data_IF_328883965753
#
_entry.id   IF_328883965753
#
_cell.length_a   1.000
_cell.length_b   1.000
_cell.length_c   1.000
_cell.angle_alpha   90.00
_cell.angle_beta   90.00
_cell.angle_gamma   90.00
#
_symmetry.space_group_name_H-M   'P 1'
#
loop_
_entity.id
_entity.type
_entity.pdbx_description
1 polymer ?
#
# COMPACT_ATOMS: atom_id res chain seq x y z
N UNK A 1 0.18 -2.16 -13.36
CA UNK A 1 0.77 -3.20 -13.85
C UNK A 1 2.52 -2.75 -13.97
N UNK A 2 3.01 -2.25 -14.95
CA UNK A 2 4.69 -1.56 -15.40
C UNK A 2 4.83 -1.04 -14.05
N UNK A 3 4.34 -0.02 -13.62
CA UNK A 3 4.44 0.87 -12.84
C UNK A 3 4.87 0.50 -11.36
N UNK A 4 3.57 -0.06 -10.78
CA UNK A 4 3.52 -1.41 -9.55
C UNK A 4 4.91 -2.76 -9.71
N UNK A 5 4.97 -3.38 -10.76
CA UNK A 5 6.26 -4.19 -11.13
C UNK A 5 7.82 -3.87 -10.84
N UNK A 6 8.00 -2.81 -11.74
CA UNK A 6 9.49 -1.85 -12.07
C UNK A 6 9.83 -1.15 -10.96
N UNK A 7 8.19 -0.65 -10.08
CA UNK A 7 8.31 0.48 -9.13
C UNK A 7 8.48 0.34 -7.87
N UNK A 8 8.11 -0.96 -7.62
CA UNK A 8 8.21 -1.64 -6.40
C UNK A 8 9.78 -2.69 -6.52
N UNK A 9 9.93 -3.14 -7.57
CA UNK A 9 11.75 -3.78 -7.55
C UNK A 9 12.41 -2.80 -7.40
N UNK A 10 12.33 -1.20 -7.83
CA UNK A 10 12.98 -0.42 -7.16
C UNK A 10 13.37 -0.28 -5.75
N UNK A 11 11.78 0.09 -5.28
CA UNK A 11 11.46 0.15 -3.76
C UNK A 11 12.50 -0.91 -3.48
N UNK A 12 12.46 -2.33 -3.45
CA UNK A 12 13.01 -3.47 -2.54
C UNK A 12 14.13 -3.17 -2.74
N UNK A 13 14.90 -2.63 -4.16
CA UNK A 13 16.79 -2.73 -4.46
C UNK A 13 16.95 -1.26 -3.13
N UNK A 14 16.44 -0.26 -3.21
CA UNK A 14 17.16 0.38 -2.59
C UNK A 14 16.64 0.89 -1.23
N UNK A 15 15.71 0.29 -0.39
CA UNK A 15 15.78 -0.23 0.76
C UNK A 15 16.30 -1.40 1.58
N UNK A 16 16.83 -2.12 0.37
CA UNK A 16 17.53 -3.51 1.55
C UNK A 16 19.06 -3.53 1.03
N UNK A 17 19.23 -2.51 -0.22
CA UNK A 17 21.04 -2.70 -0.85
C UNK A 17 21.66 -0.98 -0.54
N UNK A 18 20.91 0.04 -0.99
CA UNK A 18 21.55 1.34 -1.09
C UNK A 18 20.91 2.38 0.14
N UNK A 19 19.88 2.36 1.24
CA UNK A 19 19.81 3.15 2.20
C UNK A 19 20.10 2.52 3.34
N UNK A 20 20.39 3.17 4.38
CA UNK A 20 20.69 2.44 5.61
C UNK A 20 19.67 1.13 6.66
N UNK A 21 19.97 0.17 6.60
CA UNK A 21 19.31 -0.62 7.26
C UNK A 21 18.27 -0.16 8.33
N UNK A 22 17.14 0.06 8.50
CA UNK A 22 16.62 0.53 9.40
C UNK A 22 14.96 -0.57 9.74
N UNK A 23 14.69 -0.51 10.87
CA UNK A 23 12.90 -1.42 11.16
C UNK A 23 12.18 -0.52 9.96
N UNK A 24 11.83 0.44 10.01
CA UNK A 24 10.99 0.93 9.12
C UNK A 24 11.33 0.86 7.25
N UNK A 25 12.58 0.95 7.64
CA UNK A 25 13.32 0.35 5.69
C UNK A 25 12.96 -0.91 5.75
N UNK A 26 13.16 -1.99 6.65
CA UNK A 26 12.52 -3.12 6.40
C UNK A 26 10.78 -3.38 6.08
N UNK A 27 10.26 -2.51 6.70
CA UNK A 27 8.82 -2.68 6.57
C UNK A 27 8.29 -2.85 5.68
N UNK A 28 9.14 -1.43 4.70
CA UNK A 28 8.54 -0.44 3.67
C UNK A 28 9.18 -1.64 2.71
N UNK A 29 10.16 -2.45 2.26
CA UNK A 29 10.88 -3.29 1.87
C UNK A 29 9.81 -4.50 1.88
N UNK A 30 9.15 -4.72 2.97
CA UNK A 30 8.60 -5.99 3.05
C UNK A 30 6.80 -5.72 2.28
N UNK A 31 6.17 -4.87 2.19
CA UNK A 31 5.50 -3.71 1.47
C UNK A 31 5.55 -3.91 0.55
N UNK A 32 6.39 -3.61 -0.06
CA UNK A 32 7.06 -3.75 -1.87
C UNK A 32 6.74 -4.68 -1.99
N UNK A 33 7.26 -6.01 -1.17
CA UNK A 33 7.03 -7.80 -1.94
C UNK A 33 5.59 -7.67 -1.94
N UNK A 34 4.89 -7.69 -0.94
CA UNK A 34 3.63 -7.89 -1.16
C UNK A 34 2.98 -7.55 -2.89
N UNK A 35 3.23 -5.87 -2.86
CA UNK A 35 2.91 -5.27 -4.05
C UNK A 35 3.36 -5.75 -4.89
N UNK A 36 4.61 -5.41 -5.39
CA UNK A 36 5.42 -6.57 -6.48
C UNK A 36 4.85 -7.82 -7.12
N UNK A 37 4.45 -8.98 -5.88
CA UNK A 37 4.10 -9.73 -5.85
C UNK A 37 2.08 -9.72 -6.39
N UNK A 38 1.11 -9.12 -6.18
CA UNK A 38 0.24 -8.68 -6.48
C UNK A 38 0.31 -7.98 -8.22
N UNK A 39 1.11 -7.23 -7.95
CA UNK A 39 1.39 -6.13 -9.69
C UNK A 39 1.83 -7.07 -10.67
N UNK A 40 2.46 -8.59 -10.39
CA UNK A 40 2.88 -9.77 -11.29
C UNK A 40 2.09 -10.39 -11.43
N UNK A 41 1.69 -10.98 -10.59
CA UNK A 41 0.66 -11.95 -10.55
C UNK A 41 -0.98 -11.65 -10.21
N UNK A 42 -1.43 -10.74 -9.93
CA UNK A 42 -2.93 -10.62 -9.14
C UNK A 42 -3.03 -9.22 -10.50
N UNK A 43 -2.66 -8.24 -11.14
CA UNK A 43 -3.10 -7.79 -12.48
C UNK A 43 -3.01 -8.19 -13.24
N UNK A 44 -2.31 -9.18 -13.71
CA UNK A 44 -2.73 -9.78 -15.00
C UNK A 44 -3.87 -10.71 -15.16
N UNK A 45 -4.28 -11.49 -13.78
CA UNK A 45 -5.29 -12.23 -14.06
C UNK A 45 -6.71 -11.70 -13.67
N UNK A 46 -6.52 -10.49 -13.09
CA UNK A 46 -7.87 -9.16 -13.17
C UNK A 46 -7.59 -8.71 -14.68
N UNK A 47 -7.06 -8.54 -15.14
CA UNK A 47 -6.87 -7.92 -16.75
C UNK A 47 -7.45 -9.26 -17.65
N UNK A 48 -7.08 -10.20 -17.51
CA UNK A 48 -7.81 -11.88 -18.38
C UNK A 48 -9.57 -11.51 -17.98
N UNK A 49 -9.67 -11.67 -16.85
CA UNK A 49 -10.87 -11.47 -16.43
C UNK A 49 -11.42 -10.43 -17.09
N UNK A 50 -11.33 -9.02 -16.76
CA UNK A 50 -11.81 -8.09 -17.46
C UNK A 50 -12.20 -8.10 -19.40
N UNK A 51 -10.89 -8.65 -19.88
CA UNK A 51 -11.08 -9.08 -20.99
C UNK A 51 -11.99 -10.07 -21.54
N UNK A 52 -12.35 -11.32 -20.71
CA UNK A 52 -12.45 -12.54 -21.04
C UNK A 52 -13.43 -12.91 -20.26
N UNK A 53 -14.76 -11.64 -19.40
CA UNK A 53 -15.77 -12.04 -18.26
C UNK A 53 -16.66 -12.99 -18.63
N UNK A 54 -16.35 -13.68 -19.64
CA UNK A 54 -17.41 -15.30 -20.02
C UNK A 54 -16.03 -16.49 -20.17
N UNK A 55 -14.87 -16.07 -19.91
CA UNK A 55 -14.13 -17.46 -20.28
C UNK A 55 -13.17 -17.16 -19.37
N UNK A 56 -13.29 -17.36 -17.96
CA UNK A 56 -12.59 -17.55 -17.04
C UNK A 56 -11.80 -18.46 -17.03
N UNK A 57 -10.50 -18.89 -17.19
CA UNK A 57 -9.94 -19.98 -17.84
C UNK A 57 -9.86 -21.39 -16.96
N UNK A 58 -9.86 -21.49 -15.64
CA UNK A 58 -10.12 -22.47 -14.82
C UNK A 58 -10.20 -22.25 -13.51
N UNK A 59 -11.43 -23.24 -12.25
CA UNK A 59 -11.33 -23.13 -11.12
C UNK A 59 -10.04 -22.78 -10.74
N UNK A 60 -9.11 -23.63 -10.82
CA UNK A 60 -7.90 -23.72 -10.36
C UNK A 60 -7.64 -22.57 -10.14
N UNK A 61 -7.10 -21.87 -11.38
CA UNK A 61 -6.91 -20.04 -10.85
C UNK A 61 -7.52 -18.89 -10.43
N UNK A 62 -9.29 -19.20 -10.84
CA UNK A 62 -9.47 -18.30 -10.11
C UNK A 62 -9.62 -18.56 -8.48
N UNK A 63 -9.08 -19.82 -7.82
CA UNK A 63 -9.22 -19.93 -6.64
C UNK A 63 -7.68 -19.14 -5.76
N UNK A 64 -6.89 -19.49 -7.02
CA UNK A 64 -5.65 -19.08 -6.97
C UNK A 64 -5.69 -17.47 -6.70
N UNK A 65 -5.58 -16.89 -7.84
CA UNK A 65 -6.08 -15.57 -8.13
C UNK A 65 -6.54 -15.16 -6.35
N UNK A 66 -8.17 -15.36 -5.80
CA UNK A 66 -8.48 -14.96 -5.15
C UNK A 66 -8.19 -14.76 -3.47
N UNK A 67 -7.16 -15.77 -3.44
CA UNK A 67 -6.01 -16.55 -2.22
C UNK A 67 -4.94 -15.29 -2.40
N UNK A 68 -3.91 -15.23 -3.60
CA UNK A 68 -3.35 -14.65 -3.29
C UNK A 68 -3.49 -12.97 -3.44
N UNK A 69 -4.46 -12.36 -3.88
CA UNK A 69 -5.02 -11.02 -3.48
C UNK A 69 -5.43 -10.64 -2.63
N UNK A 70 -6.35 -11.74 -1.79
CA UNK A 70 -6.81 -11.32 -0.77
C UNK A 70 -5.34 -11.67 0.71
N UNK A 71 -4.33 -12.22 0.25
CA UNK A 71 -3.72 -12.78 1.13
C UNK A 71 -2.61 -11.74 1.06
N UNK A 72 -2.51 -10.81 -0.04
CA UNK A 72 -1.81 -9.87 -0.45
C UNK A 72 -1.93 -8.51 0.37
N UNK A 73 -3.38 -8.80 0.22
CA UNK A 73 -4.01 -7.36 1.07
C UNK A 73 -3.92 -7.45 2.53
N UNK A 74 -4.67 -8.76 3.22
CA UNK A 74 -4.16 -8.87 4.53
C UNK A 74 -2.69 -8.66 5.41
N UNK A 75 -1.98 -9.54 4.36
CA UNK A 75 -0.27 -8.81 4.74
C UNK A 75 0.10 -7.15 4.73
N UNK A 76 -0.36 -6.86 3.80
CA UNK A 76 -0.40 -5.21 3.24
C UNK A 76 -0.66 -4.34 4.48
N UNK A 77 -1.94 -4.90 4.45
CA UNK A 77 -1.99 -3.92 6.04
C UNK A 77 -1.63 -4.20 7.87
N UNK A 78 -1.65 -5.38 7.83
CA UNK A 78 -0.25 -5.61 9.13
C UNK A 78 0.65 -4.99 8.88
N UNK A 79 1.38 -5.06 7.80
CA UNK A 79 2.56 -4.27 8.07
C UNK A 79 2.45 -2.33 7.46
N UNK A 80 1.61 -2.37 7.60
CA UNK A 80 0.98 -0.70 7.23
C UNK A 80 0.81 -1.12 8.96
N UNK A 81 0.21 -1.27 9.80
CA UNK A 81 -0.43 -1.30 11.02
C UNK A 81 1.21 -0.96 11.89
N UNK A 82 1.97 -1.94 11.52
CA UNK A 82 3.40 -1.83 12.08
C UNK A 82 4.48 -0.76 11.47
N UNK A 83 3.97 -0.66 10.42
CA UNK A 83 4.81 0.61 10.16
C UNK A 83 4.39 2.12 10.79
N UNK A 84 3.22 2.02 11.08
CA UNK A 84 2.27 3.17 12.15
C UNK A 84 3.12 2.87 13.71
N UNK A 85 2.74 1.88 14.08
CA UNK A 85 3.23 1.62 15.34
C UNK A 85 4.71 2.00 15.75
N UNK A 86 5.77 1.43 14.82
CA UNK A 86 7.18 2.06 14.68
C UNK A 86 7.34 3.47 14.16
N UNK A 87 6.07 4.24 14.09
CA UNK A 87 6.68 5.85 13.69
C UNK A 87 6.27 6.09 15.09
N UNK A 88 5.06 5.89 14.91
CA UNK A 88 4.77 6.32 16.63
C UNK A 88 5.84 6.12 18.06
N UNK A 89 6.25 4.99 17.64
CA UNK A 89 7.18 5.06 19.04
C UNK A 89 8.30 6.01 18.66
N UNK A 90 8.48 5.92 17.63
CA UNK A 90 10.08 6.27 17.58
C UNK A 90 9.96 8.48 17.89
N UNK A 91 8.64 8.64 17.29
CA UNK A 91 8.48 9.98 17.49
C UNK A 91 7.84 10.52 18.83
N UNK A 92 6.68 9.86 19.14
CA UNK A 92 5.81 10.09 20.49
C UNK A 92 6.73 9.43 21.39
N UNK A 93 7.23 8.66 21.42
CA UNK A 93 7.87 7.62 22.70
C UNK A 93 9.81 7.19 22.83
N UNK A 94 10.37 8.09 22.34
CA UNK A 94 11.86 8.32 22.41
C UNK A 94 12.74 7.25 23.23
N UNK A 95 11.97 7.63 24.63
CA UNK A 95 12.74 6.90 26.09
C UNK A 95 11.98 6.01 26.21
N UNK A 96 11.09 5.25 25.47
CA UNK A 96 10.51 3.80 25.69
C UNK A 96 11.04 3.07 24.90
N UNK A 97 10.82 1.43 25.00
CA UNK A 97 11.42 0.29 23.84
C UNK A 97 11.50 1.06 22.56
N UNK A 98 12.59 0.54 21.77
CA UNK A 98 12.60 0.60 20.42
C UNK A 98 12.68 -0.81 19.57
N UNK A 99 11.63 -0.67 18.62
CA UNK A 99 11.81 -2.04 18.14
C UNK A 99 12.89 -2.92 17.72
N UNK A 100 13.76 -3.92 17.79
CA UNK A 100 15.22 -3.88 17.06
C UNK A 100 14.44 -4.93 15.62
N UNK A 101 15.41 -4.60 14.47
CA UNK A 101 15.11 -5.73 13.51
C UNK A 101 14.67 -7.09 13.80
N UNK A 102 15.22 -8.29 14.70
CA UNK A 102 14.41 -9.40 15.13
C UNK A 102 13.43 -9.35 15.24
N UNK A 103 12.65 -8.34 16.26
CA UNK A 103 11.50 -8.23 16.72
C UNK A 103 10.78 -8.14 15.64
N UNK A 104 10.97 -6.67 14.60
CA UNK A 104 10.43 -6.37 13.04
C UNK A 104 10.19 -7.88 12.08
N UNK A 105 11.16 -8.87 12.18
CA UNK A 105 11.00 -9.91 11.55
C UNK A 105 9.84 -11.00 12.35
N UNK A 106 10.25 -11.19 13.39
CA UNK A 106 9.13 -11.88 14.17
C UNK A 106 7.93 -11.46 13.82
N UNK A 107 7.70 -10.29 14.41
CA UNK A 107 6.14 -9.63 13.96
C UNK A 107 5.80 -9.91 11.92
N UNK A 108 6.44 -9.72 11.40
CA UNK A 108 6.34 -10.05 9.89
C UNK A 108 5.77 -11.09 9.63
N UNK A 109 6.35 -12.18 10.19
CA UNK A 109 6.47 -13.90 10.23
C UNK A 109 4.86 -14.01 10.59
N UNK A 110 4.82 -13.63 11.87
CA UNK A 110 3.11 -13.46 12.07
C UNK A 110 2.37 -13.20 11.37
N UNK A 111 2.48 -11.90 11.28
CA UNK A 111 1.80 -11.10 9.95
C UNK A 111 1.17 -11.95 8.58
N UNK A 112 2.54 -12.42 7.95
CA UNK A 112 2.49 -13.33 7.11
C UNK A 112 1.71 -14.62 7.34
N UNK A 113 1.70 -15.20 8.37
CA UNK A 113 1.19 -16.54 8.61
C UNK A 113 -0.36 -16.01 9.09
N UNK A 114 -0.58 -14.73 10.02
CA UNK A 114 -2.12 -14.94 9.78
C UNK A 114 -3.24 -14.47 8.40
N UNK A 115 -1.86 -13.85 7.41
CA UNK A 115 -2.33 -13.26 6.31
C UNK A 115 -2.94 -14.86 5.05
N UNK A 116 -2.25 -15.69 5.40
CA UNK A 116 -1.93 -17.14 4.71
C UNK A 116 -3.70 -17.83 5.31
N UNK A 117 -3.50 -17.40 6.55
CA UNK A 117 -5.04 -18.28 7.42
C UNK A 117 -6.31 -17.69 6.62
N UNK A 118 -5.85 -16.22 7.11
CA UNK A 118 -7.41 -15.54 6.91
C UNK A 118 -7.46 -15.60 5.27
N UNK A 119 -6.64 -15.74 4.39
CA UNK A 119 -7.22 -15.54 3.28
C UNK A 119 -7.23 -16.91 2.76
N UNK A 120 -7.23 -17.93 3.29
CA UNK A 120 -7.41 -19.12 3.09
C UNK A 120 -8.95 -19.67 2.34
N UNK A 121 -10.06 -19.13 3.64
CA UNK A 121 -11.36 -19.49 3.04
C UNK A 121 -11.50 -18.88 1.43
N UNK A 122 -10.70 -18.01 1.07
CA UNK A 122 -11.12 -17.68 -0.62
C UNK A 122 -11.04 -18.43 -1.71
N UNK A 123 -10.18 -19.96 -1.27
CA UNK A 123 -9.89 -20.98 -1.90
C UNK A 123 -10.74 -21.98 -1.73
N UNK A 124 -12.18 -21.84 -1.07
CA UNK A 124 -13.38 -22.49 -0.69
C UNK A 124 -14.26 -21.98 -1.52
N UNK A 125 -14.49 -20.72 -1.20
CA UNK A 125 -15.65 -20.09 -1.18
C UNK A 125 -15.71 -19.50 -2.68
N UNK A 126 -14.30 -19.26 -3.78
CA UNK A 126 -14.20 -19.18 -4.85
C UNK A 126 -14.46 -20.37 -5.85
N UNK A 127 -15.38 -19.77 -6.99
CA UNK A 127 -15.50 -21.13 -8.29
C UNK A 127 -15.56 -20.21 -9.65
N UNK A 128 -15.11 -21.25 -10.46
CA UNK A 128 -15.43 -20.64 -11.58
C UNK A 128 -16.90 -21.44 -12.03
N UNK A 129 -17.68 -21.00 -12.52
CA UNK A 129 -19.36 -21.39 -12.61
C UNK A 129 -19.79 -20.74 -13.78
N UNK A 130 -20.41 -21.29 -14.31
CA UNK A 130 -21.30 -21.39 -15.85
C UNK A 130 -22.26 -19.75 -15.06
N UNK A 131 -22.46 -19.18 -16.05
CA UNK A 131 -23.45 -17.96 -15.46
C UNK A 131 -24.40 -17.88 -17.15
N UNK A 132 -25.26 -17.22 -16.68
CA UNK A 132 -26.64 -17.25 -17.70
C UNK A 132 -26.31 -15.65 -18.03
N UNK A 133 -26.35 -15.12 -19.40
CA UNK A 133 -26.82 -14.21 -19.52
C UNK A 133 -27.45 -13.70 -20.36
N UNK A 134 -28.53 -13.05 -19.38
CA UNK A 134 -29.53 -12.96 -19.80
C UNK A 134 -29.81 -11.38 -20.99
N UNK A 135 -28.63 -10.61 -21.01
CA UNK A 135 -28.37 -9.49 -21.49
C UNK A 135 -27.87 -9.62 -22.85
N UNK A 136 -27.56 -11.31 -23.61
CA UNK A 136 -27.26 -11.47 -24.64
C UNK A 136 -27.85 -12.72 -25.11
N UNK A 137 -28.95 -12.93 -24.90
CA UNK A 137 -29.96 -14.00 -25.51
C UNK A 137 -29.65 -15.79 -24.83
N UNK A 138 -29.42 -15.69 -23.44
CA UNK A 138 -29.53 -16.87 -22.69
C UNK A 138 -28.24 -17.19 -22.61
N UNK A 139 -26.83 -16.61 -23.49
CA UNK A 139 -25.59 -17.16 -23.65
C UNK A 139 -25.00 -17.86 -22.14
N UNK A 140 -24.49 -19.28 -22.24
CA UNK A 140 -23.79 -19.19 -21.38
C UNK A 140 -21.90 -18.81 -21.22
N UNK A 141 -21.54 -18.25 -20.33
CA UNK A 141 -20.07 -18.36 -19.67
C UNK A 141 -19.54 -18.80 -18.74
N UNK A 142 -18.17 -18.81 -18.22
CA UNK A 142 -17.84 -19.16 -17.07
C UNK A 142 -17.26 -17.70 -16.11
N UNK A 143 -17.57 -17.37 -14.98
CA UNK A 143 -16.97 -16.33 -14.64
C UNK A 143 -16.97 -17.43 -12.95
N UNK A 144 -15.50 -16.35 -12.36
CA UNK A 144 -15.14 -16.48 -11.10
C UNK A 144 -15.56 -15.49 -10.17
N UNK A 145 -16.56 -16.37 -9.09
CA UNK A 145 -17.73 -15.54 -8.19
C UNK A 145 -17.57 -16.55 -6.82
N UNK A 146 -18.04 -15.95 -6.20
CA UNK A 146 -18.22 -16.91 -4.77
C UNK A 146 -19.39 -17.51 -5.27
N UNK A 147 -19.15 -18.57 -4.60
CA UNK A 147 -20.19 -19.58 -4.55
C UNK A 147 -20.87 -19.60 -3.52
N UNK A 148 -22.65 -20.43 -4.40
CA UNK A 148 -23.68 -20.22 -3.72
C UNK A 148 -23.99 -21.27 -2.99
N UNK A 149 -23.01 -22.23 -2.88
CA UNK A 149 -23.00 -23.90 -2.07
C UNK A 149 -22.92 -23.46 -0.56
N UNK A 150 -22.06 -22.35 -0.11
CA UNK A 150 -21.81 -22.37 0.98
C UNK A 150 -23.00 -21.44 1.91
N UNK A 151 -23.80 -21.13 1.14
CA UNK A 151 -24.92 -20.18 1.84
C UNK A 151 -24.85 -19.02 2.62
N UNK A 152 -25.04 -18.60 3.78
CA UNK A 152 -24.93 -17.49 4.47
C UNK A 152 -22.96 -17.58 5.40
N UNK A 153 -22.33 -18.35 4.56
CA UNK A 153 -21.03 -18.52 5.81
C UNK A 153 -19.78 -17.60 4.69
N UNK A 154 -19.76 -17.29 3.98
CA UNK A 154 -19.48 -16.04 2.76
C UNK A 154 -19.71 -14.78 3.44
N UNK A 155 -20.46 -14.49 3.61
CA UNK A 155 -21.50 -13.09 4.53
C UNK A 155 -21.10 -12.82 5.32
N UNK A 156 -20.81 -14.12 6.48
CA UNK A 156 -19.94 -13.69 7.52
C UNK A 156 -18.91 -13.66 8.38
N UNK A 157 -17.83 -14.12 6.76
CA UNK A 157 -16.44 -13.96 6.82
C UNK A 157 -15.92 -12.70 6.13
N UNK A 158 -16.95 -12.30 5.24
CA UNK A 158 -16.90 -10.75 4.82
C UNK A 158 -17.16 -9.62 5.98
N UNK A 159 -18.10 -9.88 6.65
CA UNK A 159 -18.72 -8.86 8.17
C UNK A 159 -17.22 -8.95 8.80
N UNK A 160 -17.12 -10.24 9.04
CA UNK A 160 -16.00 -10.48 10.12
C UNK A 160 -14.27 -9.52 9.81
N UNK A 161 -14.01 -10.17 8.63
CA UNK A 161 -13.03 -9.34 7.68
C UNK A 161 -13.55 -7.42 7.42
N UNK A 162 -14.46 -6.99 7.56
CA UNK A 162 -14.80 -5.43 7.85
C UNK A 162 -14.68 -4.86 9.32
N UNK A 163 -15.02 -5.90 9.97
CA UNK A 163 -14.74 -5.68 11.31
C UNK A 163 -13.66 -5.24 11.55
N UNK A 164 -12.96 -6.47 11.40
CA UNK A 164 -11.37 -6.51 11.52
C UNK A 164 -10.24 -5.04 10.24
N UNK A 165 -10.16 -5.02 9.26
CA UNK A 165 -10.51 -3.85 8.58
C UNK A 165 -10.25 -2.64 9.20
N UNK A 166 -12.13 -2.19 9.89
CA UNK A 166 -12.07 -1.18 10.47
C UNK A 166 -11.97 -0.73 11.84
N UNK A 167 -11.23 -1.63 12.97
CA UNK A 167 -10.25 -1.76 13.86
C UNK A 167 -9.03 -1.39 13.63
N UNK A 168 -8.39 -2.05 12.99
CA UNK A 168 -6.92 -2.08 12.43
C UNK A 168 -6.64 -0.52 11.67
N UNK A 169 -7.49 0.10 11.15
CA UNK A 169 -7.92 1.17 10.14
C UNK A 169 -7.99 2.43 11.68
N UNK A 170 -8.83 2.40 12.43
CA UNK A 170 -9.81 3.45 13.62
C UNK A 170 -7.87 3.02 14.36
N UNK A 171 -7.05 1.88 14.20
CA UNK A 171 -6.05 1.70 15.45
C UNK A 171 -5.01 2.70 14.39
N UNK A 172 -4.61 2.32 13.28
CA UNK A 172 -4.19 3.74 12.11
C UNK A 172 -4.39 5.33 12.74
N UNK A 173 -5.48 5.38 12.34
CA UNK A 173 -5.80 6.74 12.54
C UNK A 173 -5.53 7.31 13.76
N UNK A 174 -6.03 6.65 14.86
CA UNK A 174 -5.52 7.41 16.39
C UNK A 174 -3.80 7.48 16.43
N UNK A 175 -3.07 6.46 15.97
CA UNK A 175 -1.56 6.55 15.84
C UNK A 175 -1.22 7.87 14.68
N UNK A 176 -1.61 8.09 13.72
CA UNK A 176 -1.46 9.01 13.06
C UNK A 176 -1.74 10.12 13.56
N UNK A 177 -3.12 10.72 14.24
CA UNK A 177 -3.78 11.60 14.93
C UNK A 177 -2.98 11.98 16.21
N UNK A 178 -2.04 11.17 17.07
CA UNK A 178 -1.23 11.42 18.03
C UNK A 178 0.21 12.00 17.23
N UNK A 179 0.64 11.13 16.03
CA UNK A 179 1.63 11.28 15.52
C UNK A 179 1.75 13.14 15.09
N UNK A 180 0.90 13.66 14.84
CA UNK A 180 0.37 14.83 14.07
C UNK A 180 0.39 15.59 14.88
N UNK A 181 -0.49 15.67 16.17
CA UNK A 181 -0.23 16.43 17.64
C UNK A 181 0.86 16.65 18.03
N UNK A 182 1.97 15.63 17.99
CA UNK A 182 3.31 15.44 18.79
C UNK A 182 4.03 16.20 17.52
N UNK A 183 4.01 16.29 16.42
CA UNK A 183 4.48 16.69 15.26
C UNK A 183 4.15 18.40 15.58
N UNK A 184 2.94 18.34 15.70
CA UNK A 184 2.67 20.05 15.46
C UNK A 184 3.36 20.88 17.10
N UNK A 185 3.10 20.16 18.07
CA UNK A 185 3.84 20.57 19.10
C UNK A 185 5.22 20.81 19.16
N UNK A 186 6.04 20.09 18.73
CA UNK A 186 7.41 20.28 18.34
C UNK A 186 7.63 21.31 17.08
N UNK A 187 6.71 21.70 16.56
CA UNK A 187 6.73 22.69 15.12
C UNK A 187 6.69 23.97 16.20
N UNK A 188 5.62 24.21 16.73
CA UNK A 188 5.17 25.71 17.80
C UNK A 188 6.50 25.73 18.47
N UNK A 189 7.04 24.92 19.64
CA UNK A 189 7.93 24.51 20.46
C UNK A 189 9.25 25.34 19.53
N UNK A 190 9.50 25.26 18.52
CA UNK A 190 10.70 25.15 17.68
C UNK A 190 10.89 26.72 17.54
N UNK A 191 9.27 26.84 16.40
CA UNK A 191 8.96 28.35 16.39
C UNK A 191 9.14 29.40 17.51
N UNK A 192 8.55 28.77 18.93
CA UNK A 192 8.57 29.91 19.92
C UNK A 192 10.03 29.97 20.18
N UNK A 193 11.06 29.47 20.44
CA UNK A 193 12.76 29.01 20.78
C UNK A 193 13.06 30.00 19.72
N UNK A 194 12.69 29.84 17.74
CA UNK A 194 13.38 30.82 17.29
C UNK A 194 13.03 32.73 17.39
N UNK A 195 11.57 32.32 17.60
CA UNK A 195 11.26 34.06 18.22
C UNK A 195 11.74 34.44 19.57
N UNK A 196 12.43 33.81 20.25
CA UNK A 196 13.32 34.12 21.24
C UNK A 196 14.36 34.27 21.26
N UNK A 197 14.63 34.21 20.24
CA UNK A 197 16.29 34.06 19.84
C UNK A 197 16.34 35.24 18.84
N UNK A 198 15.81 35.46 18.25
CA UNK A 198 15.32 36.73 16.92
C UNK A 198 15.32 37.69 18.37
N UNK A 199 14.37 37.74 19.19
CA UNK A 199 14.52 38.79 20.40
C UNK A 199 15.62 39.04 21.31
N UNK A 200 16.58 37.57 21.17
CA UNK A 200 17.81 38.30 21.93
C UNK A 200 18.47 38.52 20.77
N UNK A 201 19.02 39.08 19.80
CA UNK A 201 19.77 39.35 18.69
C UNK A 201 19.87 40.29 18.61
N UNK A 202 20.26 41.00 19.51
CA UNK A 202 21.32 42.68 19.32
C UNK A 202 22.33 42.07 19.43
N UNK A 203 23.06 41.18 19.66
CA UNK A 203 24.21 40.55 19.79
C UNK A 203 24.39 39.19 18.54
N UNK A 204 24.72 39.21 17.58
CA UNK A 204 25.26 38.66 16.15
C UNK A 204 25.37 36.89 16.70
N UNK A 205 24.73 36.45 16.44
CA UNK A 205 24.57 35.00 16.32
C UNK A 205 23.66 33.78 15.52
N UNK A 206 24.50 32.73 14.93
CA UNK A 206 24.09 31.77 14.09
C UNK A 206 22.65 31.60 14.66
N UNK A 207 21.64 31.42 13.42
CA UNK A 207 20.25 30.92 13.35
C UNK A 207 20.13 29.57 14.08
N UNK A 208 19.59 29.04 14.86
CA UNK A 208 19.20 27.59 15.10
C UNK A 208 18.72 26.45 14.28
N UNK A 209 19.23 25.99 13.79
CA UNK A 209 19.20 24.86 12.66
C UNK A 209 17.70 24.30 12.74
N UNK A 210 16.87 24.64 11.73
CA UNK A 210 15.68 23.83 11.82
C UNK A 210 15.79 22.27 11.86
N UNK A 211 15.12 22.09 13.13
CA UNK A 211 14.98 20.62 13.10
C UNK A 211 13.49 20.23 12.16
N UNK A 212 13.96 19.99 10.46
CA UNK A 212 12.78 19.58 10.19
C UNK A 212 12.18 18.02 10.37
N UNK A 213 10.65 18.21 11.00
CA UNK A 213 10.16 17.53 11.13
C UNK A 213 10.31 16.13 10.13
N UNK A 214 10.35 15.46 10.46
CA UNK A 214 11.00 13.73 9.01
C UNK A 214 9.30 14.11 8.25
N UNK A 215 9.83 14.70 7.01
CA UNK A 215 9.05 14.50 5.96
C UNK A 215 8.43 12.62 5.44
N UNK A 216 9.23 12.19 5.85
CA UNK A 216 9.48 11.02 5.95
C UNK A 216 7.75 9.91 6.74
N UNK A 217 7.00 10.97 7.42
CA UNK A 217 5.89 10.35 8.38
C UNK A 217 5.04 11.02 7.39
N UNK A 218 4.94 11.88 6.89
CA UNK A 218 3.68 12.37 5.78
C UNK A 218 3.46 11.00 4.25
N UNK A 219 5.16 10.64 3.84
CA UNK A 219 4.98 9.76 3.23
C UNK A 219 4.08 8.38 3.27
N UNK A 220 4.29 7.91 4.41
CA UNK A 220 4.02 6.55 4.81
C UNK A 220 2.03 6.90 5.65
N UNK A 221 1.76 8.08 6.05
CA UNK A 221 0.56 8.34 6.23
C UNK A 221 -0.24 8.10 4.89
N UNK A 222 0.34 8.35 3.38
CA UNK A 222 -0.41 8.91 2.37
C UNK A 222 -0.41 7.61 1.81
N UNK A 223 0.69 6.54 2.02
CA UNK A 223 0.36 5.58 1.57
C UNK A 223 -0.37 4.68 2.22
N UNK A 224 -0.73 4.91 3.62
CA UNK A 224 -1.59 4.08 4.10
C UNK A 224 -2.94 4.99 4.10
N UNK A 225 -3.71 5.57 3.93
CA UNK A 225 -4.90 6.68 3.76
C UNK A 225 -4.81 5.92 2.02
N UNK A 226 -3.68 5.77 0.99
CA UNK A 226 -4.59 5.52 -0.35
C UNK A 226 -5.02 3.97 -0.46
N UNK A 227 -4.30 3.32 0.51
CA UNK A 227 -4.50 1.54 0.54
C UNK A 227 -6.10 1.75 1.49
N UNK A 228 -6.00 2.23 2.33
CA UNK A 228 -7.20 2.35 2.92
C UNK A 228 -8.53 2.77 2.33
N UNK A 229 -8.34 3.99 1.67
CA UNK A 229 -9.86 4.50 1.09
C UNK A 229 -10.25 3.61 -0.43
N UNK A 230 -9.49 2.92 -0.76
CA UNK A 230 -9.65 1.85 -2.38
C UNK A 230 -10.17 0.66 -1.05
N UNK A 231 -9.16 -0.20 -0.87
CA UNK A 231 -9.77 -1.43 -0.28
C UNK A 231 -10.96 -1.82 0.99
N UNK A 232 -11.39 -0.20 1.64
CA UNK A 232 -12.81 -0.56 2.41
C UNK A 232 -13.47 -0.44 1.66
N UNK A 233 -14.27 0.40 0.80
CA UNK A 233 -15.12 0.01 0.15
C UNK A 233 -15.18 -0.77 -0.72
N UNK A 234 -13.91 -1.35 -1.14
CA UNK A 234 -14.41 -3.08 -1.52
C UNK A 234 -15.00 -3.46 -0.90
N UNK A 235 -14.60 -3.79 0.15
CA UNK A 235 -14.91 -4.78 1.17
C UNK A 235 -16.58 -4.63 1.47
N UNK A 236 -17.05 -3.44 1.74
CA UNK A 236 -18.48 -3.17 1.96
C UNK A 236 -19.17 -3.37 0.31
N UNK A 237 -18.73 -2.55 -0.42
CA UNK A 237 -20.02 -3.25 -1.98
C UNK A 237 -19.64 -4.57 -2.38
N UNK A 238 -18.50 -5.77 -1.81
CA UNK A 238 -18.62 -7.18 -1.56
C UNK A 238 -19.67 -7.91 -1.12
N UNK A 239 -19.87 -7.16 -0.14
CA UNK A 239 -20.86 -7.67 0.70
C UNK A 239 -22.61 -7.40 0.04
N UNK A 240 -22.59 -6.36 -0.37
CA UNK A 240 -23.81 -5.45 -1.21
C UNK A 240 -23.57 -5.80 -2.40
N UNK A 241 -22.74 -6.45 -3.59
CA UNK A 241 -22.65 -6.99 -4.94
C UNK A 241 -23.74 -7.73 -5.95
N UNK A 242 -24.41 -8.47 -4.95
CA UNK A 242 -25.21 -9.08 -6.06
C UNK A 242 -26.93 -8.47 -5.71
N UNK A 243 -27.38 -7.80 -4.41
CA UNK A 243 -28.23 -6.83 -4.06
C UNK A 243 -28.20 -5.44 -5.07
N UNK A 244 -26.76 -5.02 -5.03
CA UNK A 244 -26.73 -3.91 -6.01
C UNK A 244 -26.60 -3.95 -7.74
N UNK A 245 -26.00 -5.18 -8.04
CA UNK A 245 -26.59 -5.54 -9.60
C UNK A 245 -27.54 -5.94 -10.00
N UNK A 246 -28.31 -6.71 -9.30
CA UNK A 246 -29.46 -7.32 -9.51
C UNK A 246 -30.16 -6.14 -10.46
N UNK A 247 -30.49 -5.09 -10.38
CA UNK A 247 -30.94 -4.55 -11.41
C UNK A 247 -30.02 -3.58 -12.60
N UNK A 248 -28.91 -3.64 -12.63
CA UNK A 248 -27.59 -3.17 -13.40
C UNK A 248 -28.20 -3.63 -14.74
N UNK A 249 -27.60 -3.18 -15.99
CA UNK A 249 -27.16 -3.52 -17.13
C UNK A 249 -25.79 -4.08 -17.27
N UNK A 250 -25.39 -4.11 -18.39
CA UNK A 250 -24.15 -5.10 -18.26
C UNK A 250 -22.90 -4.13 -18.47
N UNK A 251 -23.17 -3.04 -18.96
CA UNK A 251 -22.36 -2.30 -18.95
C UNK A 251 -22.33 -1.32 -17.35
N UNK A 252 -23.30 -1.25 -16.76
CA UNK A 252 -23.24 -0.72 -15.23
C UNK A 252 -22.39 -1.69 -14.65
N UNK A 253 -22.74 -3.15 -14.64
CA UNK A 253 -22.11 -4.51 -13.95
C UNK A 253 -20.44 -4.06 -14.10
N UNK A 254 -20.08 -3.94 -15.65
CA UNK A 254 -18.45 -4.27 -15.87
C UNK A 254 -18.10 -2.42 -15.17
N UNK A 255 -19.05 -1.71 -15.10
CA UNK A 255 -18.41 -0.47 -14.57
C UNK A 255 -18.30 -0.44 -12.69
N UNK A 256 -18.80 -1.41 -12.39
CA UNK A 256 -19.39 -1.52 -11.17
C UNK A 256 -17.82 -2.92 -10.59
N UNK A 257 -17.71 -3.87 -11.53
CA UNK A 257 -16.70 -4.65 -11.33
C UNK A 257 -15.21 -4.01 -11.65
N UNK A 258 -14.87 -2.59 -12.46
CA UNK A 258 -13.97 -2.15 -12.46
C UNK A 258 -13.75 -1.14 -11.03
N UNK A 259 -14.88 -0.75 -11.05
CA UNK A 259 -14.84 -0.11 -9.57
C UNK A 259 -14.25 -0.84 -8.03
N UNK A 260 -14.92 -1.69 -7.65
CA UNK A 260 -14.92 -2.60 -6.91
C UNK A 260 -13.45 -3.16 -7.06
N UNK A 261 -12.37 -3.27 -8.21
CA UNK A 261 -11.18 -3.57 -8.46
C UNK A 261 -10.15 -2.73 -8.40
N UNK A 262 -10.48 -1.43 -7.71
CA UNK A 262 -9.79 -0.20 -8.83
C UNK A 262 -8.81 -0.56 -7.15
N UNK A 263 -8.73 -0.85 -5.77
CA UNK A 263 -7.91 -1.50 -4.94
C UNK A 263 -6.70 -2.11 -5.31
N UNK A 264 -7.12 -2.93 -6.20
CA UNK A 264 -5.65 -3.68 -7.05
C UNK A 264 -4.71 -2.47 -7.58
N UNK A 265 -4.86 -1.02 -7.88
CA UNK A 265 -4.08 0.28 -8.32
C UNK A 265 -3.36 0.51 -7.11
N UNK A 266 -3.61 -0.17 -6.14
CA UNK A 266 -2.88 0.63 -4.80
C UNK A 266 -1.47 -0.13 -4.60
N UNK A 267 -1.06 -0.97 -5.01
CA UNK A 267 0.08 -1.59 -5.39
C UNK A 267 1.03 -0.66 -6.20
N UNK A 268 0.37 0.18 -7.05
CA UNK A 268 1.17 0.59 -8.20
C UNK A 268 1.45 2.13 -7.68
N UNK A 269 0.76 2.71 -6.56
CA UNK A 269 0.54 4.01 -6.12
C UNK A 269 2.07 4.26 -5.14
N UNK A 270 2.51 2.48 -4.66
CA UNK A 270 3.04 3.16 -3.35
C UNK A 270 4.73 3.54 -3.64
N UNK A 271 5.24 2.93 -4.79
CA UNK A 271 6.68 4.00 -5.66
C UNK A 271 6.48 5.13 -6.31
N UNK A 272 5.20 5.30 -6.12
CA UNK A 272 5.25 6.92 -7.04
C UNK A 272 4.77 7.54 -5.45
N UNK A 273 4.70 7.42 -4.79
CA UNK A 273 4.64 7.98 -3.45
C UNK A 273 5.96 8.44 -2.64
N UNK A 274 6.52 7.76 -2.47
CA UNK A 274 7.76 7.25 -2.33
C UNK A 274 8.96 8.17 -3.17
N UNK A 275 8.28 8.41 -4.49
CA UNK A 275 9.24 9.22 -5.20
C UNK A 275 8.78 10.00 -5.08
N UNK A 276 7.54 10.63 -4.71
CA UNK A 276 7.09 12.65 -4.73
C UNK A 276 7.54 12.67 -3.09
N UNK A 277 6.94 12.16 -2.38
CA UNK A 277 7.20 12.89 -1.21
C UNK A 277 8.82 12.39 -0.60
N UNK A 278 9.51 11.14 -0.91
CA UNK A 278 10.54 10.71 0.58
C UNK A 278 11.66 11.58 -0.74
N UNK A 279 12.27 12.52 -0.01
CA UNK A 279 13.15 12.98 -0.81
C UNK A 279 14.91 11.92 -0.91
N UNK A 280 14.71 11.67 0.39
CA UNK A 280 15.89 10.47 0.44
C UNK A 280 16.17 9.19 -0.40
N UNK A 281 14.75 8.84 -0.70
CA UNK A 281 14.43 8.04 -2.04
C UNK A 281 14.62 8.16 -3.20
N UNK A 282 13.87 9.39 -3.43
CA UNK A 282 14.00 10.09 -4.96
C UNK A 282 15.64 9.85 -5.29
N UNK A 283 16.39 10.88 -4.22
CA UNK A 283 18.17 10.94 -4.49
C UNK A 283 18.65 9.36 -4.81
N UNK A 284 18.15 8.42 -4.31
CA UNK A 284 19.04 6.63 -4.75
C UNK A 284 18.29 6.28 -6.06
N UNK A 285 17.03 6.66 -6.20
CA UNK A 285 16.06 6.13 -7.41
C UNK A 285 17.18 7.26 -8.60
N UNK A 286 17.06 8.42 -8.30
CA UNK A 286 17.84 9.26 -9.47
C UNK A 286 19.24 8.74 -9.51
N UNK A 287 20.09 8.58 -8.74
CA UNK A 287 21.23 8.26 -8.71
C UNK A 287 21.54 6.67 -9.60
N UNK A 288 20.66 6.24 -9.40
CA UNK A 288 20.85 4.45 -9.37
C UNK A 288 20.31 4.50 -11.34
N UNK A 289 19.01 5.15 -11.66
CA UNK A 289 18.86 5.79 -12.76
C UNK A 289 19.85 6.17 -13.89
N UNK A 290 20.61 6.73 -13.47
CA UNK A 290 21.94 7.58 -14.29
C UNK A 290 22.64 6.45 -13.96
N UNK A 291 23.09 5.72 -13.01
CA UNK A 291 24.26 4.86 -13.51
C UNK A 291 23.58 3.53 -13.94
N UNK A 292 22.28 3.33 -14.42
CA UNK A 292 21.72 2.35 -15.09
C UNK A 292 22.49 2.77 -16.88
N UNK A 293 21.66 3.99 -16.71
CA UNK A 293 22.16 4.71 -18.17
C UNK A 293 23.40 5.00 -18.52
N UNK A 294 24.31 4.67 -17.31
CA UNK A 294 26.02 5.05 -17.63
C UNK A 294 26.31 6.64 -17.98
N UNK A 295 25.61 7.09 -17.37
CA UNK A 295 26.18 9.05 -17.66
C UNK A 295 26.32 9.18 -16.41
N UNK A 296 27.50 9.83 -15.80
CA UNK A 296 27.71 10.39 -14.70
C UNK A 296 27.05 11.40 -14.47
N UNK A 297 26.98 11.73 -13.50
CA UNK A 297 25.95 13.45 -13.18
C UNK A 297 27.51 14.34 -13.36
N UNK A 298 28.57 13.84 -13.17
CA UNK A 298 29.67 14.79 -13.01
C UNK A 298 29.97 15.79 -14.53
N UNK A 299 29.00 15.34 -15.54
CA UNK A 299 29.44 16.12 -16.91
C UNK A 299 28.95 17.48 -16.88
N UNK A 300 28.17 17.58 -16.26
CA UNK A 300 27.46 18.76 -16.20
C UNK A 300 27.96 20.31 -15.50
N UNK A 301 29.63 20.33 -15.00
CA UNK A 301 30.03 21.03 -14.29
C UNK A 301 31.42 21.17 -15.23
N UNK A 302 31.90 20.68 -16.53
CA UNK A 302 32.92 21.07 -17.52
C UNK A 302 32.51 21.91 -18.34
N UNK A 303 31.52 21.79 -18.99
CA UNK A 303 31.19 22.83 -20.13
C UNK A 303 30.71 24.35 -20.13
N UNK A 304 30.88 24.97 -18.86
CA UNK A 304 30.58 26.33 -18.66
C UNK A 304 32.26 27.31 -18.44
N UNK A 305 33.08 26.89 -18.51
CA UNK A 305 34.90 27.33 -18.55
C UNK A 305 35.42 27.82 -19.32
N UNK A 306 34.50 27.20 -20.89
CA UNK A 306 35.16 27.27 -22.07
C UNK A 306 34.55 28.31 -22.96
N UNK A 307 34.17 29.22 -22.58
CA UNK A 307 34.34 30.67 -23.82
C UNK A 307 34.82 31.83 -23.42
N UNK A 308 36.11 32.04 -23.73
CA UNK A 308 36.94 32.98 -24.37
C UNK A 308 35.83 33.87 -24.95
#
# INVERSE_FOLDING_TARGET
MFVGVIGNAAVIYIYSFVLKNTTVHYFITVLAVFDFICSLLGFPLEIIEFYNPMEYPSNGLCKWQRFLTFCCSIGSIFVLLLISIERYRKVCRPQSYQLNLQHAKYFTIGACLFSVLFATPMTIFSQNKLIQLKWFGNLTGCDCRLSNSYGILPLFYFIFLLIFATITLATMLILYGLLWQMARMHFLESDSRYQQSLNNTEAGGRSPARRQLSRTNHTVILVTVLFTISFFPTLLLSIFADQLMANMSYREQLIFFMFVRMYILNSSFNPLVYGFCNKRFRNAFVKLFWQILCISPKDKQSSSTETS
#
